data_IF_996375344476
#
_entry.id   IF_996375344476
#
_cell.length_a   1.000
_cell.length_b   1.000
_cell.length_c   1.000
_cell.angle_alpha   90.00
_cell.angle_beta   90.00
_cell.angle_gamma   90.00
#
_symmetry.space_group_name_H-M   'P 1'
#
loop_
_entity.id
_entity.type
_entity.pdbx_description
1 polymer ?
#
# COMPACT_ATOMS: atom_id res chain seq x y z
N UNK A 1 -13.05 -17.86 14.34
CA UNK A 1 -13.15 -17.37 15.25
C UNK A 1 -14.02 -15.88 15.20
N UNK A 2 -14.41 -15.49 15.67
CA UNK A 2 -15.32 -14.52 16.40
C UNK A 2 -14.65 -13.23 16.54
N UNK A 3 -14.58 -12.17 15.68
CA UNK A 3 -13.91 -10.63 15.94
C UNK A 3 -14.94 -10.35 17.52
N UNK A 4 -14.20 -10.39 18.80
CA UNK A 4 -15.25 -9.92 19.69
C UNK A 4 -15.45 -8.38 19.39
N UNK A 5 -16.56 -7.74 19.58
CA UNK A 5 -16.44 -6.25 19.10
C UNK A 5 -16.02 -5.21 19.86
N UNK A 6 -14.82 -5.74 20.71
CA UNK A 6 -13.60 -4.46 20.83
C UNK A 6 -12.74 -4.71 20.11
N UNK A 7 -12.28 -5.96 19.37
CA UNK A 7 -11.35 -6.39 18.22
C UNK A 7 -11.83 -5.49 16.78
N UNK A 8 -13.19 -5.74 16.66
CA UNK A 8 -13.95 -4.83 15.36
C UNK A 8 -13.42 -3.53 15.81
N UNK A 9 -13.86 -2.92 16.40
CA UNK A 9 -13.32 -0.83 16.78
C UNK A 9 -12.31 -1.21 16.98
N UNK A 10 -11.54 -2.09 17.10
CA UNK A 10 -9.95 -1.16 17.14
C UNK A 10 -9.07 -1.66 15.98
N UNK A 11 -9.58 -2.37 15.21
CA UNK A 11 -9.26 -3.01 13.65
C UNK A 11 -10.16 -1.48 12.91
N UNK A 12 -11.39 -1.54 12.84
CA UNK A 12 -11.67 0.07 11.99
C UNK A 12 -11.44 0.97 12.43
N UNK A 13 -10.74 1.37 13.37
CA UNK A 13 -10.42 2.42 14.17
C UNK A 13 -9.36 2.52 13.53
N UNK A 14 -8.31 1.59 13.25
CA UNK A 14 -7.24 1.42 12.56
C UNK A 14 -6.96 1.63 11.13
N UNK A 15 -7.84 1.41 10.54
CA UNK A 15 -7.85 1.70 9.60
C UNK A 15 -8.28 2.98 8.86
N UNK A 16 -8.65 3.56 10.00
CA UNK A 16 -9.35 5.31 10.01
C UNK A 16 -10.58 5.29 9.56
N UNK A 17 -11.83 4.57 9.92
CA UNK A 17 -13.04 4.76 10.07
C UNK A 17 -13.44 6.00 11.21
N UNK A 18 -14.33 6.91 10.87
CA UNK A 18 -14.69 7.97 12.46
C UNK A 18 -15.81 6.87 13.21
N UNK A 19 -15.29 7.21 14.50
CA UNK A 19 -16.31 6.72 15.67
C UNK A 19 -17.66 6.74 15.20
N UNK A 20 -18.19 7.52 14.62
CA UNK A 20 -19.85 7.58 14.14
C UNK A 20 -20.23 6.65 13.08
N UNK A 21 -19.18 6.46 12.01
CA UNK A 21 -19.13 5.47 11.11
C UNK A 21 -19.22 4.39 11.79
N UNK A 22 -18.23 3.94 12.69
CA UNK A 22 -18.35 2.75 13.04
C UNK A 22 -19.34 1.89 14.30
N UNK A 23 -19.51 3.06 15.14
CA UNK A 23 -21.04 3.21 15.74
C UNK A 23 -22.13 2.22 14.99
N UNK A 24 -22.09 2.79 13.82
CA UNK A 24 -23.32 2.37 12.89
C UNK A 24 -23.01 1.32 12.11
N UNK A 25 -22.07 0.86 12.19
CA UNK A 25 -21.69 -0.49 11.25
C UNK A 25 -21.63 -1.89 12.45
N UNK A 26 -21.29 -1.39 13.55
CA UNK A 26 -20.93 -2.30 14.65
C UNK A 26 -22.17 -2.44 15.19
N UNK A 27 -23.29 -1.71 14.50
CA UNK A 27 -24.56 -1.67 16.07
C UNK A 27 -24.30 -0.87 16.99
N UNK A 28 -23.23 -0.18 18.01
CA UNK A 28 -23.09 0.51 18.80
C UNK A 28 -23.08 1.67 19.25
N UNK A 29 -23.23 2.04 20.42
CA UNK A 29 -23.33 3.57 20.83
C UNK A 29 -21.86 4.12 20.47
N UNK A 30 -22.39 5.44 19.80
CA UNK A 30 -20.96 6.58 19.61
C UNK A 30 -20.20 6.69 21.09
N UNK A 31 -20.48 6.75 22.41
CA UNK A 31 -19.99 6.43 23.57
C UNK A 31 -19.74 4.82 24.01
N UNK A 32 -20.32 4.06 23.18
CA UNK A 32 -19.21 2.58 23.66
C UNK A 32 -18.02 2.17 22.74
N UNK A 33 -18.12 2.99 21.26
CA UNK A 33 -17.02 2.94 21.03
C UNK A 33 -15.94 3.92 21.48
N UNK A 34 -16.29 5.85 22.04
CA UNK A 34 -15.50 6.29 22.05
C UNK A 34 -14.81 5.70 23.61
N UNK A 35 -15.58 4.82 24.10
CA UNK A 35 -15.21 4.13 25.51
C UNK A 35 -13.62 3.11 25.42
N UNK A 36 -14.60 2.66 24.26
CA UNK A 36 -13.08 1.55 23.90
C UNK A 36 -11.89 2.26 22.93
N UNK A 37 -11.81 3.12 22.37
CA UNK A 37 -11.12 4.34 21.57
C UNK A 37 -9.98 4.93 22.77
N UNK A 38 -10.79 5.04 23.62
CA UNK A 38 -10.08 5.65 24.68
C UNK A 38 -9.00 4.94 25.95
N UNK A 39 -9.43 4.17 25.90
CA UNK A 39 -9.21 3.06 27.23
C UNK A 39 -8.07 2.24 26.15
N UNK A 40 -8.03 1.99 25.21
CA UNK A 40 -7.55 1.22 24.27
C UNK A 40 -6.22 2.64 23.81
N UNK A 41 -5.96 3.54 23.89
CA UNK A 41 -4.73 4.34 23.88
C UNK A 41 -5.16 4.53 22.18
N UNK A 42 -5.80 4.03 21.03
CA UNK A 42 -6.16 3.60 20.06
C UNK A 42 -5.74 5.00 19.21
N UNK A 43 -6.26 6.39 19.29
CA UNK A 43 -6.01 7.59 18.80
C UNK A 43 -4.18 7.84 18.41
N UNK A 44 -3.26 7.12 19.94
CA UNK A 44 -1.83 7.48 19.83
C UNK A 44 -1.60 6.25 18.76
N UNK A 45 -2.16 4.97 19.19
CA UNK A 45 -1.25 3.96 18.00
C UNK A 45 -1.56 4.02 17.08
N UNK A 46 -2.63 4.68 16.77
CA UNK A 46 -2.98 5.30 14.78
C UNK A 46 -2.05 6.11 14.30
N UNK A 47 -1.93 6.81 15.33
CA UNK A 47 -0.94 8.18 15.10
C UNK A 47 0.79 7.19 14.63
N UNK A 48 0.96 7.05 15.65
CA UNK A 48 2.62 6.36 15.51
C UNK A 48 2.65 5.11 14.46
N UNK A 49 1.61 4.42 14.30
CA UNK A 49 1.64 3.40 13.47
C UNK A 49 1.13 4.01 11.64
N UNK A 50 0.66 4.94 11.62
CA UNK A 50 0.77 6.01 10.05
C UNK A 50 2.10 6.45 10.13
N UNK A 51 2.73 7.23 11.13
CA UNK A 51 3.61 7.68 10.89
C UNK A 51 5.33 6.82 10.31
N UNK A 52 4.74 5.35 11.60
CA UNK A 52 6.01 4.60 11.21
C UNK A 52 5.64 3.50 9.76
N UNK A 53 4.65 3.59 9.42
CA UNK A 53 4.40 2.87 7.99
C UNK A 53 4.95 3.71 6.90
N UNK A 54 4.47 5.19 6.85
CA UNK A 54 5.46 6.18 6.07
C UNK A 54 6.02 6.05 5.98
N UNK A 55 7.03 6.12 6.74
CA UNK A 55 8.53 6.24 7.19
C UNK A 55 9.39 5.11 6.46
N UNK A 56 8.80 3.61 7.17
CA UNK A 56 8.93 2.73 6.51
C UNK A 56 9.11 2.46 5.17
N UNK A 57 7.97 2.62 4.51
CA UNK A 57 7.49 2.82 3.11
C UNK A 57 8.57 3.52 2.05
N UNK A 58 8.57 4.92 2.69
CA UNK A 58 9.57 6.09 2.10
C UNK A 58 11.14 5.18 1.82
N UNK A 59 11.52 4.80 2.79
CA UNK A 59 12.53 3.97 3.26
C UNK A 59 12.91 2.82 2.45
N UNK A 60 12.19 1.95 2.25
CA UNK A 60 11.61 1.15 1.13
C UNK A 60 12.22 1.10 -0.38
N UNK A 61 11.31 2.32 -0.72
CA UNK A 61 11.29 2.88 -2.05
C UNK A 61 12.53 3.49 -2.45
N UNK A 62 12.99 3.98 -1.46
CA UNK A 62 14.55 4.76 -1.30
C UNK A 62 15.29 3.76 -1.33
N UNK A 63 15.26 2.66 -0.77
CA UNK A 63 16.31 1.47 -1.13
C UNK A 63 16.04 0.44 -2.46
N UNK A 64 14.74 0.73 -2.82
CA UNK A 64 14.70 -0.49 -4.12
C UNK A 64 15.30 1.02 -5.20
N UNK A 65 14.90 1.68 -4.98
CA UNK A 65 15.67 2.89 -6.28
C UNK A 65 16.94 3.12 -6.31
N UNK A 66 17.62 2.64 -4.79
CA UNK A 66 19.08 2.50 -4.39
C UNK A 66 19.70 1.42 -5.05
N UNK A 67 19.59 0.04 -4.48
CA UNK A 67 19.70 -1.15 -5.20
C UNK A 67 19.38 -1.61 -6.26
N UNK A 68 18.50 -0.86 -7.18
CA UNK A 68 18.19 -0.94 -8.31
C UNK A 68 19.59 -0.02 -9.15
N UNK A 69 19.73 0.87 -8.90
CA UNK A 69 20.66 1.89 -9.62
C UNK A 69 22.06 1.17 -9.54
N UNK A 70 22.75 0.06 -8.10
CA UNK A 70 23.34 -0.26 -7.99
C UNK A 70 24.12 -1.63 -8.44
N UNK A 71 22.92 -2.28 -8.75
CA UNK A 71 22.56 -3.93 -9.68
C UNK A 71 22.61 -3.68 -10.96
N UNK A 72 22.12 -2.27 -11.53
CA UNK A 72 22.29 -1.96 -12.84
C UNK A 72 24.12 -1.65 -13.22
N UNK A 73 24.10 -1.03 -12.10
CA UNK A 73 25.84 -0.63 -12.48
C UNK A 73 26.94 -1.15 -12.74
N UNK A 74 26.64 -2.88 -11.68
CA UNK A 74 26.98 -4.09 -11.49
C UNK A 74 27.27 -5.12 -12.73
N UNK A 75 26.24 -4.70 -13.37
CA UNK A 75 25.68 -5.54 -14.56
C UNK A 75 26.31 -4.93 -15.67
N UNK A 76 26.36 -3.44 -15.69
CA UNK A 76 27.27 -2.55 -16.71
C UNK A 76 28.26 -3.19 -16.62
N UNK A 77 29.28 -3.14 -15.17
CA UNK A 77 30.46 -3.72 -15.23
C UNK A 77 31.07 -5.11 -15.36
N UNK A 78 30.26 -6.14 -14.64
CA UNK A 78 30.57 -7.38 -15.23
C UNK A 78 29.83 -7.88 -16.74
N UNK A 79 29.04 -7.04 -17.22
CA UNK A 79 28.68 -7.26 -19.05
C UNK A 79 30.30 -6.84 -19.75
N UNK A 80 30.58 -5.53 -19.68
CA UNK A 80 32.05 -5.14 -19.70
C UNK A 80 33.05 -5.50 -20.32
N UNK A 81 33.17 -6.91 -18.80
CA UNK A 81 34.23 -8.42 -19.02
C UNK A 81 34.13 -9.29 -19.82
N UNK A 82 32.62 -9.28 -20.52
CA UNK A 82 32.42 -10.62 -21.07
C UNK A 82 32.81 -10.53 -22.44
N UNK A 83 33.20 -12.16 -23.02
CA UNK A 83 33.78 -11.56 -24.21
C UNK A 83 33.86 -13.47 -24.89
N UNK A 84 34.19 -13.46 -26.27
CA UNK A 84 33.53 -15.10 -26.44
C UNK A 84 34.66 -16.14 -26.42
N UNK A 85 35.24 -15.75 -26.10
CA UNK A 85 36.74 -16.55 -25.71
C UNK A 85 36.22 -17.20 -24.20
N UNK A 86 35.72 -16.83 -23.23
CA UNK A 86 35.46 -17.25 -22.02
C UNK A 86 34.71 -18.59 -21.46
N UNK A 87 34.68 -19.41 -20.28
CA UNK A 87 34.41 -20.52 -20.44
C UNK A 87 33.18 -20.53 -19.54
N UNK A 88 32.73 -21.30 -19.40
CA UNK A 88 31.09 -21.43 -18.93
C UNK A 88 31.55 -20.77 -17.35
N UNK A 89 32.37 -21.42 -16.74
CA UNK A 89 33.23 -21.09 -15.42
C UNK A 89 33.25 -19.57 -14.81
N UNK A 90 33.87 -18.87 -15.86
CA UNK A 90 33.77 -17.49 -16.17
C UNK A 90 32.85 -17.01 -16.38
N UNK A 91 32.25 -17.10 -17.19
CA UNK A 91 30.65 -16.25 -17.36
C UNK A 91 29.82 -16.70 -15.91
N UNK A 92 29.79 -17.62 -15.41
CA UNK A 92 29.30 -17.58 -14.17
C UNK A 92 30.01 -17.06 -12.75
N UNK A 93 30.83 -16.22 -12.96
CA UNK A 93 31.36 -15.04 -12.29
C UNK A 93 31.20 -13.88 -12.42
N UNK A 94 30.46 -13.44 -13.74
CA UNK A 94 30.06 -12.22 -14.45
C UNK A 94 28.44 -12.28 -14.14
N UNK A 95 27.65 -13.47 -13.59
CA UNK A 95 26.47 -13.82 -13.21
C UNK A 95 26.04 -11.98 -11.64
N UNK A 96 24.98 -11.64 -11.83
CA UNK A 96 24.72 -10.91 -10.17
C UNK A 96 24.37 -12.00 -9.38
N UNK A 97 24.76 -11.73 -8.28
CA UNK A 97 24.76 -12.77 -7.15
C UNK A 97 23.05 -12.87 -6.81
N UNK A 98 22.66 -14.25 -6.30
CA UNK A 98 21.06 -14.72 -6.11
C UNK A 98 20.55 -13.63 -4.68
N UNK A 99 21.61 -13.13 -4.20
CA UNK A 99 21.52 -12.29 -2.62
C UNK A 99 20.64 -11.25 -3.12
N UNK A 100 21.33 -10.54 -4.21
CA UNK A 100 21.20 -8.84 -4.88
C UNK A 100 19.91 -9.12 -5.10
N UNK A 101 19.25 -9.72 -6.23
CA UNK A 101 18.14 -10.26 -6.83
C UNK A 101 16.66 -10.34 -5.78
N UNK A 102 16.95 -11.42 -4.96
CA UNK A 102 16.19 -11.90 -4.00
C UNK A 102 15.58 -10.69 -2.87
N UNK A 103 16.84 -9.76 -2.53
CA UNK A 103 16.49 -8.78 -2.02
C UNK A 103 15.34 -7.90 -2.67
N UNK A 104 16.64 -7.01 -4.02
CA UNK A 104 15.43 -6.68 -4.89
C UNK A 104 14.05 -6.84 -5.48
N UNK A 105 13.85 -8.32 -5.25
CA UNK A 105 12.06 -9.04 -5.33
C UNK A 105 11.34 -8.66 -4.12
N UNK A 106 12.34 -8.98 -3.52
CA UNK A 106 11.39 -8.91 -1.56
C UNK A 106 10.92 -6.81 -2.00
N UNK A 107 11.94 -6.38 -2.05
CA UNK A 107 11.57 -4.82 -1.87
C UNK A 107 10.22 -4.55 -3.03
N UNK A 108 10.85 -4.71 -4.10
CA UNK A 108 9.64 -5.15 -5.36
C UNK A 108 8.18 -5.29 -4.87
N UNK A 109 8.32 -6.45 -4.32
CA UNK A 109 7.14 -6.55 -4.20
C UNK A 109 6.17 -6.08 -2.78
N UNK A 110 7.30 -5.55 -2.22
CA UNK A 110 6.26 -4.79 -1.12
C UNK A 110 6.21 -3.50 -1.92
N UNK A 111 6.87 -2.92 -2.84
CA UNK A 111 5.88 -1.83 -3.62
C UNK A 111 5.00 -1.99 -4.55
N UNK A 112 4.90 -3.13 -5.03
CA UNK A 112 3.89 -3.14 -6.08
C UNK A 112 2.84 -3.47 -5.25
N UNK A 113 2.68 -4.27 -4.21
CA UNK A 113 1.48 -4.30 -3.14
C UNK A 113 0.51 -2.79 -3.40
N UNK A 114 1.41 -1.79 -3.40
CA UNK A 114 0.41 -0.45 -3.43
C UNK A 114 0.22 0.20 -4.46
N UNK A 115 0.82 -0.39 -6.04
CA UNK A 115 0.05 -0.37 -7.51
C UNK A 115 -1.00 -1.14 -7.41
N UNK A 116 -0.90 -2.37 -6.56
CA UNK A 116 -2.26 -3.04 -7.08
C UNK A 116 -3.45 -2.05 -5.84
N UNK A 117 -3.13 -1.68 -4.90
CA UNK A 117 -3.74 -1.03 -3.86
C UNK A 117 -4.58 0.33 -5.07
N UNK A 118 -3.56 0.94 -5.61
CA UNK A 118 -3.81 1.59 -6.27
C UNK A 118 -5.02 1.46 -7.81
N UNK A 119 -4.60 0.83 -8.17
CA UNK A 119 -5.36 -0.12 -8.90
C UNK A 119 -6.82 -0.61 -8.54
N UNK A 120 -6.89 -1.15 -7.40
CA UNK A 120 -7.72 -1.69 -6.77
C UNK A 120 -9.06 -0.56 -6.20
N UNK A 121 -8.27 0.21 -6.07
CA UNK A 121 -8.85 1.96 -5.39
C UNK A 121 -9.69 2.26 -6.73
N UNK A 122 -8.78 2.36 -7.89
CA UNK A 122 -9.78 2.88 -9.16
C UNK A 122 -10.68 1.98 -9.68
N UNK A 123 -10.59 0.62 -9.32
CA UNK A 123 -11.42 -0.58 -9.91
C UNK A 123 -12.96 -0.35 -8.86
N UNK A 124 -12.56 -0.45 -7.59
CA UNK A 124 -13.70 -0.27 -6.86
C UNK A 124 -14.39 1.33 -6.74
N UNK A 125 -13.74 1.97 -6.99
CA UNK A 125 -14.78 3.25 -7.39
C UNK A 125 -15.42 3.21 -8.81
N UNK A 126 -14.78 2.96 -9.57
CA UNK A 126 -15.42 2.65 -11.34
C UNK A 126 -16.44 1.71 -11.01
N UNK A 127 -16.56 0.04 -10.26
CA UNK A 127 -17.74 -0.44 -9.53
C UNK A 127 -19.28 0.35 -8.79
N UNK A 128 -18.27 1.11 -8.04
CA UNK A 128 -19.18 1.62 -7.45
C UNK A 128 -19.95 2.77 -8.31
N UNK A 129 -19.61 3.64 -9.38
CA UNK A 129 -19.87 4.85 -10.27
C UNK A 129 -20.57 4.14 -11.05
N UNK A 130 -20.70 3.05 -11.80
CA UNK A 130 -21.34 2.25 -12.01
C UNK A 130 -22.94 1.79 -11.85
N UNK A 131 -22.76 1.07 -11.14
CA UNK A 131 -23.67 0.73 -9.74
C UNK A 131 -24.62 2.08 -9.28
N UNK A 132 -23.98 2.92 -9.16
CA UNK A 132 -24.67 4.18 -9.27
C UNK A 132 -25.17 4.57 -10.06
N UNK A 133 -24.85 4.52 -11.31
CA UNK A 133 -25.41 4.83 -12.91
C UNK A 133 -27.15 3.98 -13.00
N UNK A 134 -26.86 2.57 -12.24
CA UNK A 134 -27.76 1.80 -12.33
C UNK A 134 -29.21 2.21 -11.47
N UNK A 135 -28.80 2.86 -10.36
CA UNK A 135 -29.70 3.46 -9.08
C UNK A 135 -30.12 5.04 -9.02
N UNK A 136 -29.61 5.72 -9.40
CA UNK A 136 -29.40 7.56 -9.48
C UNK A 136 -28.57 7.73 -11.05
N UNK A 137 -28.82 8.20 -11.63
CA UNK A 137 -28.04 8.96 -12.96
C UNK A 137 -28.04 9.80 -12.88
N UNK A 138 -28.47 10.62 -12.06
CA UNK A 138 -28.19 12.12 -11.40
C UNK A 138 -26.99 12.39 -10.35
N UNK A 139 -26.99 11.45 -9.36
CA UNK A 139 -26.27 11.42 -8.67
C UNK A 139 -24.96 10.70 -8.89
N UNK A 140 -24.89 10.01 -9.75
CA UNK A 140 -23.48 9.35 -10.20
C UNK A 140 -23.06 10.62 -11.43
N UNK A 141 -23.66 11.08 -11.77
CA UNK A 141 -23.06 12.33 -12.51
C UNK A 141 -22.01 13.15 -11.42
N UNK A 142 -22.98 13.80 -10.70
CA UNK A 142 -22.35 14.88 -9.59
C UNK A 142 -21.19 14.44 -9.02
N UNK A 143 -20.99 13.32 -8.90
CA UNK A 143 -20.04 12.89 -7.72
C UNK A 143 -18.68 12.75 -8.81
N UNK A 144 -18.82 12.56 -10.31
CA UNK A 144 -17.62 11.87 -11.01
C UNK A 144 -16.32 12.87 -10.76
N UNK A 145 -16.77 14.49 -10.69
CA UNK A 145 -16.08 15.34 -10.07
C UNK A 145 -15.23 15.30 -9.05
N UNK A 146 -16.00 15.21 -7.70
CA UNK A 146 -15.62 14.22 -6.44
C UNK A 146 -14.74 13.15 -6.51
N UNK A 147 -15.20 12.42 -7.51
CA UNK A 147 -14.21 10.85 -7.40
C UNK A 147 -12.87 10.91 -8.34
N UNK A 148 -12.50 12.09 -8.80
CA UNK A 148 -11.50 12.35 -10.05
C UNK A 148 -10.90 13.18 -8.83
N UNK A 149 -11.14 13.66 -8.26
CA UNK A 149 -10.65 15.17 -7.35
C UNK A 149 -9.85 13.83 -6.43
N UNK A 150 -10.76 13.32 -5.20
CA UNK A 150 -10.50 11.89 -4.67
C UNK A 150 -9.25 11.44 -4.90
N UNK A 151 -9.61 10.80 -6.16
CA UNK A 151 -8.32 9.98 -6.80
C UNK A 151 -6.98 10.81 -7.16
N UNK A 152 -6.87 11.74 -7.51
CA UNK A 152 -6.18 12.77 -7.76
C UNK A 152 -5.17 13.11 -6.01
N UNK A 153 -6.22 13.14 -5.46
CA UNK A 153 -5.56 14.04 -4.12
C UNK A 153 -5.11 12.19 -3.03
N UNK A 154 -5.68 11.30 -3.17
CA UNK A 154 -4.94 9.86 -3.12
C UNK A 154 -3.87 9.60 -4.00
N UNK A 155 -3.79 9.69 -4.94
CA UNK A 155 -2.70 9.33 -5.63
C UNK A 155 -0.99 10.44 -5.62
N UNK A 156 -1.38 11.70 -5.13
CA UNK A 156 -0.57 12.46 -4.18
C UNK A 156 0.13 11.79 -2.99
N UNK A 157 -1.36 11.25 -2.34
CA UNK A 157 -1.08 10.58 -0.79
C UNK A 157 0.11 9.35 -0.60
N UNK A 158 -0.16 8.61 -2.16
CA UNK A 158 0.69 7.19 -2.09
C UNK A 158 1.94 6.86 -2.30
#
# INVERSE_FOLDING_TARGET
MELTKKAAVELLFKEGYEQKQIAKMLKLSEATVSKYVTLGGLRKKRLDHSIKRNTSEENALSALSHQTTVIRMISEKLGADINDSMTVEELGKCLIPKGEIDAVQKLFTTVKGKELDWSAIVKILREFSQWLKEEDLNLAQDIIDPIDKYLNEKRKSL
#
